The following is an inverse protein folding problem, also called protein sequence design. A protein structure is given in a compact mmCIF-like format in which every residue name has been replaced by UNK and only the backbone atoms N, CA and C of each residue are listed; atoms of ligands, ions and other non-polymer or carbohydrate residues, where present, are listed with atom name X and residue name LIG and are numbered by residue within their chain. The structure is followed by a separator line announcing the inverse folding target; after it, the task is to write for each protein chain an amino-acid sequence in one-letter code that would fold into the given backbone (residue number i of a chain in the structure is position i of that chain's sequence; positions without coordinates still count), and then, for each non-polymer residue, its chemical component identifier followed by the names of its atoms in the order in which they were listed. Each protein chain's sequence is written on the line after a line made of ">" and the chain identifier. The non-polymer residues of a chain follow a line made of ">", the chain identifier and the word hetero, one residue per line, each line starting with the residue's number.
data_IF_292791667007
#
_entry.id   IF_292791667007
#
_cell.length_a   1.000
_cell.length_b   1.000
_cell.length_c   1.000
_cell.angle_alpha   90.00
_cell.angle_beta   90.00
_cell.angle_gamma   90.00
#
_symmetry.space_group_name_H-M   'P 1'
#
loop_
_entity.id
_entity.type
_entity.pdbx_description
1 polymer ?
#
# COMPACT_ATOMS: atom_id res chain seq x y z
N UNK A 1 -40.49 10.87 -9.37
CA UNK A 1 -39.62 9.53 -9.18
C UNK A 1 -38.07 9.66 -8.82
N UNK A 2 -37.57 10.93 -7.74
CA UNK A 2 -36.30 10.97 -8.14
C UNK A 2 -35.32 9.89 -6.89
N UNK A 3 -34.52 8.86 -7.74
CA UNK A 3 -33.98 8.50 -6.59
C UNK A 3 -32.67 9.01 -6.09
N UNK A 4 -32.90 8.99 -5.04
CA UNK A 4 -31.71 9.23 -3.87
C UNK A 4 -30.59 10.21 -4.03
N UNK A 5 -30.09 10.97 -3.36
CA UNK A 5 -28.70 12.45 -2.95
C UNK A 5 -28.01 11.41 -1.76
N UNK A 6 -28.14 10.44 -1.33
CA UNK A 6 -27.98 10.17 0.11
C UNK A 6 -26.47 9.02 -0.12
N UNK A 7 -25.93 9.11 -1.31
CA UNK A 7 -24.54 8.57 -1.71
C UNK A 7 -23.59 9.70 -1.62
N UNK A 8 -24.03 10.78 -1.86
CA UNK A 8 -23.48 12.18 -1.75
C UNK A 8 -22.61 12.50 -0.34
N UNK A 9 -23.82 12.42 0.19
CA UNK A 9 -23.60 13.04 1.52
C UNK A 9 -22.36 12.66 2.33
N UNK A 10 -22.75 11.06 2.57
CA UNK A 10 -21.72 10.24 3.19
C UNK A 10 -20.46 10.34 3.03
N UNK A 11 -20.49 10.13 1.18
CA UNK A 11 -18.95 10.63 0.71
C UNK A 11 -18.39 11.86 0.67
N UNK A 12 -19.04 13.00 1.04
CA UNK A 12 -19.01 14.01 1.18
C UNK A 12 -18.46 15.02 2.75
N UNK A 13 -19.08 14.11 3.40
CA UNK A 13 -18.35 13.76 5.03
C UNK A 13 -17.29 13.42 4.90
N UNK A 14 -16.99 12.01 4.59
CA UNK A 14 -16.20 10.82 4.56
C UNK A 14 -14.66 11.80 4.19
N UNK A 15 -14.96 12.76 3.27
CA UNK A 15 -13.85 13.53 2.48
C UNK A 15 -13.67 14.92 3.69
N UNK A 16 -14.67 15.10 3.85
CA UNK A 16 -14.30 16.61 5.04
C UNK A 16 -13.87 16.21 6.20
N UNK A 17 -13.72 15.13 6.86
CA UNK A 17 -13.10 14.52 7.97
C UNK A 17 -11.56 13.96 7.70
N UNK A 18 -11.66 13.35 6.46
CA UNK A 18 -10.07 12.97 6.04
C UNK A 18 -9.23 14.46 5.49
N UNK A 19 -9.67 14.95 4.90
CA UNK A 19 -9.13 16.05 4.52
C UNK A 19 -8.92 15.65 2.41
N UNK A 20 -9.34 14.63 2.54
CA UNK A 20 -8.99 14.36 1.04
C UNK A 20 -10.36 14.43 0.34
N UNK A 21 -10.52 15.26 -1.20
CA UNK A 21 -11.21 15.21 -2.00
C UNK A 21 -12.07 13.49 -2.43
N UNK A 22 -13.61 13.78 -2.41
CA UNK A 22 -14.48 12.75 -2.70
C UNK A 22 -13.83 12.11 -3.99
N UNK A 23 -13.21 12.23 -5.01
CA UNK A 23 -12.62 12.18 -6.25
C UNK A 23 -11.44 10.68 -5.39
N UNK A 24 -10.77 11.31 -5.13
CA UNK A 24 -9.46 10.87 -4.50
C UNK A 24 -9.64 9.44 -3.78
N UNK A 25 -10.42 9.40 -3.04
CA UNK A 25 -11.32 8.59 -2.13
C UNK A 25 -11.83 7.40 -2.82
N UNK A 26 -12.67 7.81 -3.82
CA UNK A 26 -13.82 7.15 -5.06
C UNK A 26 -12.41 6.00 -5.99
N UNK A 27 -11.06 6.83 -6.46
CA UNK A 27 -10.03 6.38 -7.28
C UNK A 27 -9.27 5.34 -6.15
N UNK A 28 -9.53 5.37 -5.00
CA UNK A 28 -8.02 4.71 -4.13
C UNK A 28 -9.32 3.59 -3.77
N UNK A 29 -10.41 3.45 -3.48
CA UNK A 29 -11.66 2.51 -3.69
C UNK A 29 -11.25 1.74 -4.64
N UNK A 30 -11.96 2.24 -5.96
CA UNK A 30 -11.68 1.39 -7.09
C UNK A 30 -10.55 0.47 -7.32
N UNK A 31 -9.28 0.95 -7.31
CA UNK A 31 -8.24 0.56 -7.25
C UNK A 31 -7.98 -0.40 -6.45
N UNK A 32 -8.26 -0.85 -4.81
CA UNK A 32 -8.37 -1.11 -4.13
C UNK A 32 -9.50 -2.46 -4.27
N UNK A 33 -10.77 -2.40 -4.42
CA UNK A 33 -11.30 -3.60 -5.05
C UNK A 33 -10.91 -4.64 -5.96
N UNK A 34 -10.41 -3.21 -7.40
CA UNK A 34 -10.06 -4.07 -8.31
C UNK A 34 -8.54 -4.85 -8.20
N UNK A 35 -8.64 -4.47 -7.24
CA UNK A 35 -6.72 -5.39 -7.16
C UNK A 35 -7.56 -6.70 -5.66
N UNK A 36 -7.85 -6.66 -5.42
CA UNK A 36 -8.77 -7.88 -4.29
C UNK A 36 -9.49 -8.49 -5.35
N UNK A 37 -10.12 -8.37 -6.17
CA UNK A 37 -10.98 -8.91 -7.49
C UNK A 37 -10.04 -9.87 -7.71
N UNK A 38 -9.33 -8.97 -8.42
CA UNK A 38 -8.19 -9.88 -9.40
C UNK A 38 -7.31 -11.07 -8.54
N UNK A 39 -6.93 -10.88 -7.74
CA UNK A 39 -6.18 -11.53 -6.61
C UNK A 39 -6.97 -12.70 -6.46
N UNK A 40 -8.66 -12.38 -5.92
CA UNK A 40 -9.79 -13.47 -5.60
C UNK A 40 -9.90 -14.30 -7.23
N UNK A 41 -9.76 -13.82 -8.36
CA UNK A 41 -9.99 -14.36 -9.10
C UNK A 41 -8.60 -15.55 -10.15
N UNK A 42 -7.65 -14.95 -9.57
CA UNK A 42 -6.59 -15.90 -9.49
C UNK A 42 -6.65 -17.39 -8.72
N UNK A 43 -7.63 -17.42 -7.73
CA UNK A 43 -7.84 -18.20 -7.27
C UNK A 43 -6.83 -18.54 -6.16
N UNK A 44 -7.11 -19.59 -5.27
CA UNK A 44 -6.27 -19.88 -3.94
C UNK A 44 -5.43 -21.31 -4.56
N UNK A 45 -5.00 -21.47 -5.87
CA UNK A 45 -4.06 -22.22 -5.87
C UNK A 45 -2.87 -21.67 -6.59
N UNK A 46 -2.39 -20.55 -6.53
CA UNK A 46 -1.31 -19.61 -7.09
C UNK A 46 -1.18 -18.52 -5.72
N UNK A 47 -0.34 -18.96 -4.57
CA UNK A 47 -0.63 -17.55 -3.51
C UNK A 47 0.82 -17.02 -3.82
N UNK A 48 1.99 -17.63 -4.44
CA UNK A 48 2.90 -16.18 -4.88
C UNK A 48 2.54 -15.15 -5.56
N UNK A 49 1.36 -15.51 -6.79
CA UNK A 49 0.90 -14.65 -7.51
C UNK A 49 0.16 -13.73 -6.98
N UNK A 50 -0.91 -14.14 -5.74
CA UNK A 50 -2.17 -13.47 -5.39
C UNK A 50 -0.74 -12.22 -4.26
N UNK A 51 0.05 -13.01 -3.93
CA UNK A 51 0.85 -12.02 -2.95
C UNK A 51 1.41 -11.19 -4.32
N UNK A 52 2.14 -11.40 -5.12
CA UNK A 52 2.62 -10.67 -6.16
C UNK A 52 1.65 -8.87 -6.61
N UNK A 53 0.32 -9.16 -7.23
CA UNK A 53 -0.98 -8.80 -7.26
C UNK A 53 -1.19 -7.43 -6.25
N UNK A 54 -1.47 -7.99 -5.27
CA UNK A 54 -1.61 -7.43 -4.13
C UNK A 54 -0.64 -6.59 -3.52
N UNK A 55 0.52 -7.06 -3.41
CA UNK A 55 1.35 -6.20 -2.93
C UNK A 55 1.94 -5.06 -4.25
N UNK A 56 1.77 -5.19 -5.13
CA UNK A 56 1.85 -4.07 -6.13
C UNK A 56 0.66 -2.95 -6.26
N UNK A 57 -0.52 -3.96 -5.89
CA UNK A 57 -1.55 -2.52 -5.40
C UNK A 57 -1.56 -1.71 -4.32
N UNK A 58 -1.33 -2.28 -3.54
CA UNK A 58 -0.10 -1.34 -2.00
C UNK A 58 0.43 -0.24 -2.41
N UNK A 59 1.15 -0.58 -3.14
CA UNK A 59 2.81 -0.19 -3.62
C UNK A 59 2.26 1.33 -4.91
N UNK A 60 0.81 0.42 -5.67
CA UNK A 60 0.20 2.03 -6.46
C UNK A 60 -0.85 2.62 -5.78
N UNK A 61 -1.49 2.32 -4.74
CA UNK A 61 -1.90 2.73 -3.71
C UNK A 61 -1.12 3.87 -3.08
N UNK A 62 0.40 3.78 -2.88
CA UNK A 62 0.75 4.62 -1.43
C UNK A 62 1.28 5.50 -2.75
N UNK A 63 1.67 5.18 -3.81
CA UNK A 63 1.88 5.81 -4.80
C UNK A 63 1.19 7.26 -5.47
N UNK A 64 -0.01 6.47 -5.55
CA UNK A 64 -1.23 7.51 -5.32
C UNK A 64 -1.21 8.27 -4.46
N UNK A 65 -1.45 7.74 -3.27
CA UNK A 65 -1.07 9.34 -2.41
C UNK A 65 -0.21 10.47 -2.24
N UNK A 66 1.02 9.85 -2.22
CA UNK A 66 2.28 10.45 -2.63
C UNK A 66 2.25 11.67 -3.18
N UNK A 67 2.09 11.04 -5.06
CA UNK A 67 1.74 12.10 -5.95
C UNK A 67 0.64 13.15 -5.55
N UNK A 68 -0.53 12.62 -5.02
CA UNK A 68 -1.28 13.77 -4.71
C UNK A 68 -1.21 14.92 -3.54
N UNK A 69 -0.01 14.36 -2.90
CA UNK A 69 -0.04 15.46 -2.09
C UNK A 69 1.25 16.97 -2.96
N UNK A 70 2.04 16.32 -3.56
CA UNK A 70 2.48 17.52 -4.66
C UNK A 70 1.31 18.30 -5.55
N UNK A 71 -0.31 17.82 -5.86
CA UNK A 71 -0.67 18.84 -6.60
C UNK A 71 -1.63 19.28 -6.29
N UNK A 72 -1.89 19.21 -4.80
CA UNK A 72 -2.67 19.61 -4.03
C UNK A 72 -2.29 21.37 -4.05
N UNK A 73 -1.91 21.89 -4.71
CA UNK A 73 -1.36 23.79 -4.50
C UNK A 73 -2.30 24.16 -4.52
N UNK A 74 -4.20 24.51 -4.26
CA UNK A 74 -4.97 25.21 -4.63
C UNK A 74 -6.18 25.59 -4.60
N UNK A 75 -6.24 23.90 -3.66
CA UNK A 75 -7.94 23.76 -3.47
C UNK A 75 -8.40 23.56 -1.79
N UNK A 76 -9.20 24.78 -1.52
CA UNK A 76 -9.90 24.88 -0.28
C UNK A 76 -10.08 23.53 0.36
N UNK A 77 -9.35 22.92 0.86
CA UNK A 77 -9.24 21.53 1.82
C UNK A 77 -9.88 22.25 2.83
N UNK A 78 -10.58 21.38 3.82
CA UNK A 78 -10.73 21.89 4.80
C UNK A 78 -9.19 21.83 5.71
N UNK A 79 -8.39 22.46 6.15
CA UNK A 79 -7.28 23.12 6.75
C UNK A 79 -6.61 22.10 7.84
N UNK A 80 -8.11 21.90 8.55
CA UNK A 80 -7.96 20.72 9.86
C UNK A 80 -8.28 19.45 9.79
N UNK A 81 -9.09 19.04 8.75
CA UNK A 81 -8.79 17.93 8.79
C UNK A 81 -7.24 17.13 7.38
N UNK A 82 -6.55 17.57 6.55
CA UNK A 82 -5.28 17.44 6.07
C UNK A 82 -4.33 17.35 7.47
N UNK A 83 -4.60 18.74 8.39
CA UNK A 83 -3.92 18.64 9.89
C UNK A 83 -4.00 17.12 10.30
N UNK A 84 -5.52 17.25 10.56
CA UNK A 84 -5.79 16.02 11.15
C UNK A 84 -5.02 14.52 10.47
N UNK A 85 -5.37 14.04 9.49
CA UNK A 85 -4.21 13.27 8.68
C UNK A 85 -3.16 12.99 9.23
N UNK A 86 -2.66 14.02 8.78
CA UNK A 86 -0.77 14.70 8.43
C UNK A 86 -0.30 14.30 9.92
N UNK A 87 -0.93 14.83 11.14
CA UNK A 87 -1.17 14.46 12.59
C UNK A 87 -1.20 13.10 12.83
N UNK A 88 -1.89 12.37 12.71
CA UNK A 88 -2.49 11.13 12.65
C UNK A 88 -1.26 9.93 11.77
N UNK A 89 -1.06 10.41 10.52
CA UNK A 89 -0.28 9.40 10.20
C UNK A 89 1.15 9.88 10.67
N UNK A 90 1.43 10.96 10.96
CA UNK A 90 3.01 10.90 11.53
C UNK A 90 3.23 10.77 12.89
N UNK A 91 2.00 10.18 14.12
CA UNK A 91 2.61 9.79 15.04
C UNK A 91 2.47 8.23 14.94
N UNK A 92 1.72 7.61 13.78
CA UNK A 92 1.88 6.32 13.13
C UNK A 92 3.55 5.42 12.67
N UNK A 93 3.75 6.76 11.57
CA UNK A 93 4.97 6.55 11.00
C UNK A 93 6.30 6.75 12.27
N UNK A 94 5.50 7.50 13.55
CA UNK A 94 6.87 7.64 14.32
C UNK A 94 7.28 6.24 15.15
N UNK A 95 5.85 5.65 15.54
CA UNK A 95 6.01 4.38 16.32
C UNK A 95 6.25 3.35 15.38
N UNK A 96 6.04 3.22 13.88
CA UNK A 96 6.20 2.13 12.78
C UNK A 96 7.92 2.39 13.10
N UNK A 97 8.56 3.94 13.05
CA UNK A 97 10.03 3.84 13.03
C UNK A 97 10.96 3.35 14.62
N UNK A 98 10.25 4.05 15.24
CA UNK A 98 10.36 3.14 16.65
C UNK A 98 10.66 1.75 16.89
N UNK A 99 9.59 1.61 16.35
CA UNK A 99 9.24 -0.17 16.07
C UNK A 99 10.60 -1.05 15.39
N UNK A 100 10.96 -0.34 13.98
CA UNK A 100 11.61 -0.84 13.24
C UNK A 100 13.32 -0.23 13.61
N UNK A 101 13.20 0.36 14.84
CA UNK A 101 14.53 0.37 15.16
C UNK A 101 14.74 -0.60 16.22
N UNK A 102 13.66 -0.71 17.48
CA UNK A 102 13.83 -1.58 18.03
C UNK A 102 14.16 -3.10 17.23
N UNK A 103 13.37 -3.22 16.37
CA UNK A 103 13.53 -4.78 15.45
C UNK A 103 14.80 -5.13 15.20
N UNK A 104 15.46 -3.41 14.50
CA UNK A 104 16.94 -3.51 13.99
C UNK A 104 17.79 -3.84 15.11
N UNK A 105 17.84 -3.35 16.07
CA UNK A 105 18.74 -3.07 17.01
C UNK A 105 18.65 -4.69 17.56
N UNK A 106 17.36 -5.30 17.89
CA UNK A 106 17.61 -6.36 18.47
C UNK A 106 18.46 -7.57 17.37
N UNK A 107 18.15 -7.54 16.04
CA UNK A 107 18.64 -8.51 15.44
C UNK A 107 20.36 -8.48 15.32
N UNK A 108 20.72 -6.67 15.56
CA UNK A 108 21.71 -6.41 15.01
C UNK A 108 22.53 -7.13 16.80
N UNK A 109 22.40 -7.26 17.73
CA UNK A 109 23.11 -7.44 19.01
C UNK A 109 23.01 -8.72 19.28
N UNK A 110 21.47 -9.57 19.58
CA UNK A 110 21.21 -10.69 20.12
C UNK A 110 21.56 -12.03 19.17
N UNK A 111 21.78 -12.17 18.02
CA UNK A 111 22.19 -13.37 17.18
C UNK A 111 23.13 -13.43 17.23
N UNK A 112 23.58 -14.54 17.99
CA UNK A 112 24.85 -15.57 18.26
C UNK A 112 25.03 -16.52 16.30
N UNK A 113 26.57 -16.97 16.28
CA UNK A 113 26.89 -17.60 15.27
C UNK A 113 26.14 -19.00 15.37
N UNK A 114 25.49 -19.62 13.85
CA UNK A 114 25.56 -20.52 14.04
C UNK A 114 27.00 -21.59 13.91
N UNK A 115 26.88 -22.91 14.39
CA UNK A 115 27.84 -23.33 13.87
C UNK A 115 28.19 -23.70 12.64
N UNK A 116 29.38 -24.12 11.36
CA UNK A 116 29.65 -24.00 10.10
C UNK A 116 28.69 -25.12 9.76
N UNK A 117 28.05 -25.78 10.11
CA UNK A 117 27.40 -27.24 9.82
C UNK A 117 26.00 -26.29 9.24
N UNK A 118 25.15 -25.71 9.77
CA UNK A 118 24.52 -24.92 9.36
C UNK A 118 24.57 -23.68 7.68
N UNK A 119 25.66 -23.11 8.34
CA UNK A 119 25.79 -22.61 7.36
C UNK A 119 25.76 -23.16 5.95
N UNK A 120 26.90 -24.48 5.93
CA UNK A 120 26.89 -25.25 4.69
C UNK A 120 25.73 -25.67 4.49
N UNK A 121 24.86 -25.95 5.09
CA UNK A 121 23.45 -26.56 4.84
C UNK A 121 22.43 -25.42 4.22
N UNK A 122 22.45 -23.95 4.75
CA UNK A 122 22.06 -23.14 3.97
C UNK A 122 22.93 -22.67 2.72
N UNK A 123 24.02 -22.63 2.38
CA UNK A 123 24.31 -22.49 1.45
C UNK A 123 24.20 -23.46 -0.02
N UNK A 124 24.07 -24.62 0.31
CA UNK A 124 23.04 -25.69 -0.37
C UNK A 124 21.65 -25.37 -0.76
N UNK A 125 21.12 -25.19 -0.14
CA UNK A 125 19.69 -25.00 -0.05
C UNK A 125 19.00 -23.33 -1.01
N UNK A 126 20.10 -22.58 -0.61
CA UNK A 126 20.20 -21.38 -0.99
C UNK A 126 20.38 -21.44 -2.76
N UNK A 127 21.49 -22.50 -3.27
CA UNK A 127 22.12 -21.93 -4.35
C UNK A 127 20.77 -23.34 -4.97
N UNK A 128 20.26 -24.19 -4.28
CA UNK A 128 19.18 -24.94 -5.42
C UNK A 128 17.77 -24.15 -5.26
N UNK A 129 17.94 -23.43 -4.30
CA UNK A 129 16.52 -22.27 -4.65
C UNK A 129 16.97 -21.18 -5.70
N UNK A 130 17.86 -21.31 -6.28
CA UNK A 130 18.14 -20.06 -7.03
C UNK A 130 18.44 -18.36 -5.88
N UNK A 131 18.63 -18.50 -4.57
CA UNK A 131 19.35 -17.34 -4.01
C UNK A 131 20.25 -16.79 -4.44
N UNK A 132 20.67 -15.93 -5.37
CA UNK A 132 22.10 -15.38 -5.42
C UNK A 132 22.68 -14.51 -4.43
N UNK A 133 22.07 -14.08 -3.50
CA UNK A 133 22.50 -13.61 -2.30
C UNK A 133 23.22 -14.23 -1.09
N UNK A 134 24.20 -14.38 -0.67
CA UNK A 134 24.33 -14.98 0.81
C UNK A 134 23.73 -14.62 1.64
N UNK A 135 23.42 -16.35 2.37
CA UNK A 135 22.09 -16.08 3.31
C UNK A 135 22.82 -16.90 4.92
N UNK A 136 23.31 -16.01 5.58
CA UNK A 136 23.85 -16.59 7.27
C UNK A 136 22.51 -16.92 7.73
N UNK A 137 22.74 -18.20 8.78
CA UNK A 137 22.33 -18.64 9.84
C UNK A 137 22.61 -17.71 10.97
N UNK A 138 21.61 -17.67 11.95
CA UNK A 138 22.49 -17.10 13.73
C UNK A 138 21.34 -18.06 14.52
N UNK A 139 21.61 -18.08 15.80
CA UNK A 139 21.06 -18.45 16.96
C UNK A 139 20.70 -17.41 17.20
N UNK A 140 19.17 -17.47 17.91
CA UNK A 140 18.48 -16.18 18.58
C UNK A 140 18.19 -17.00 20.18
N UNK A 141 17.55 -16.19 20.71
CA UNK A 141 17.73 -16.11 22.01
C UNK A 141 16.86 -17.61 22.55
N UNK A 142 16.27 -18.25 23.47
CA UNK A 142 15.61 -18.63 24.43
C UNK A 142 14.06 -18.05 24.12
N UNK A 143 13.23 -18.80 23.56
CA UNK A 143 11.71 -18.59 23.21
C UNK A 143 12.10 -17.87 21.74
N UNK A 144 12.75 -18.04 20.82
CA UNK A 144 12.63 -17.24 19.45
C UNK A 144 11.71 -18.00 18.63
N UNK A 145 11.20 -18.15 17.24
CA UNK A 145 10.94 -18.75 16.58
C UNK A 145 11.83 -18.32 15.00
N UNK A 146 12.04 -19.57 14.31
CA UNK A 146 12.86 -19.27 13.20
C UNK A 146 11.85 -17.85 11.94
N UNK A 147 12.70 -17.17 11.86
CA UNK A 147 12.20 -15.48 11.10
C UNK A 147 13.57 -15.27 10.07
N UNK A 148 12.96 -14.51 8.92
CA UNK A 148 13.93 -13.95 8.02
C UNK A 148 14.37 -13.23 8.82
N UNK A 149 15.59 -12.20 9.00
CA UNK A 149 15.78 -10.75 8.77
C UNK A 149 16.51 -10.15 7.98
N UNK A 150 16.39 -8.80 7.89
CA UNK A 150 17.15 -7.58 6.83
C UNK A 150 16.53 -8.34 5.56
N UNK A 151 17.04 -6.88 4.59
CA UNK A 151 16.22 -6.54 3.09
C UNK A 151 17.60 -6.86 1.78
N UNK A 152 18.45 -6.55 2.96
CA UNK A 152 20.04 -6.38 1.81
C UNK A 152 20.45 -7.21 1.58
N UNK A 153 20.97 -7.69 3.10
CA UNK A 153 21.84 -9.07 3.56
C UNK A 153 20.90 -9.75 4.35
N UNK A 154 20.42 -10.61 4.00
CA UNK A 154 19.47 -11.06 4.74
C UNK A 154 19.68 -12.21 5.83
N UNK A 155 19.70 -12.75 6.78
CA UNK A 155 20.43 -13.83 7.66
C UNK A 155 19.00 -14.58 8.21
N UNK A 156 19.03 -15.87 8.62
CA UNK A 156 17.99 -16.29 9.00
C UNK A 156 17.84 -16.84 10.61
N UNK A 157 17.08 -16.64 11.34
CA UNK A 157 17.44 -16.67 13.21
C UNK A 157 16.57 -17.82 13.07
N UNK A 158 17.62 -19.04 14.08
CA UNK A 158 16.52 -20.35 14.36
C UNK A 158 16.48 -20.10 16.10
N UNK A 159 16.01 -20.93 16.61
CA UNK A 159 16.01 -20.69 18.40
C UNK A 159 17.34 -21.90 18.52
N UNK A 160 17.98 -21.71 19.61
CA UNK A 160 19.16 -22.19 20.15
C UNK A 160 18.75 -23.53 19.84
N UNK A 161 18.09 -23.99 20.32
CA UNK A 161 17.33 -25.60 20.14
C UNK A 161 17.49 -26.45 19.32
N UNK A 162 17.91 -25.24 17.86
CA UNK A 162 17.89 -25.82 16.30
C UNK A 162 18.95 -27.35 16.08
N UNK A 163 19.99 -26.81 16.71
CA UNK A 163 20.97 -27.93 16.71
C UNK A 163 20.49 -29.23 16.82
N UNK A 164 19.87 -29.35 17.87
CA UNK A 164 18.96 -31.01 18.19
C UNK A 164 17.77 -31.06 17.22
N UNK A 165 17.29 -30.34 16.23
CA UNK A 165 16.40 -30.98 15.26
C UNK A 165 16.81 -31.66 14.12
N UNK A 166 15.60 -32.77 14.48
CA UNK A 166 16.09 -33.62 13.24
C UNK A 166 15.85 -32.58 11.85
N UNK A 167 16.94 -33.19 10.88
CA UNK A 167 18.09 -32.96 9.59
C UNK A 167 16.51 -32.31 8.70
N UNK A 168 15.57 -33.37 8.86
CA UNK A 168 14.38 -33.00 7.95
C UNK A 168 14.04 -31.94 8.29
N UNK A 169 13.73 -31.30 9.50
CA UNK A 169 12.63 -30.22 10.33
C UNK A 169 13.83 -29.28 10.37
N UNK A 170 15.06 -29.23 10.24
CA UNK A 170 16.06 -27.98 9.54
C UNK A 170 15.81 -27.54 8.17
N UNK A 171 15.81 -28.71 7.22
CA UNK A 171 15.48 -28.70 5.96
C UNK A 171 14.21 -27.78 5.89
N UNK A 172 13.38 -27.90 6.34
CA UNK A 172 11.85 -27.48 6.72
C UNK A 172 11.28 -25.91 6.74
N UNK A 173 12.41 -25.61 7.48
CA UNK A 173 12.62 -24.10 7.98
C UNK A 173 12.86 -23.44 7.48
N UNK A 174 14.44 -23.98 6.92
CA UNK A 174 15.14 -23.22 6.11
C UNK A 174 14.82 -22.96 4.74
N UNK A 175 13.75 -24.10 3.97
CA UNK A 175 13.30 -23.94 2.81
C UNK A 175 12.07 -22.77 2.94
N UNK A 176 11.39 -23.01 4.03
CA UNK A 176 10.66 -21.75 4.05
C UNK A 176 11.00 -20.64 4.73
N UNK A 177 11.74 -20.58 5.12
CA UNK A 177 12.29 -18.58 5.62
C UNK A 177 13.17 -18.39 4.13
N UNK A 178 13.92 -18.85 3.42
CA UNK A 178 14.34 -18.89 2.23
C UNK A 178 13.60 -18.70 1.28
N UNK A 179 12.30 -19.01 1.10
CA UNK A 179 11.30 -18.75 0.67
C UNK A 179 11.05 -17.37 0.68
N UNK A 180 11.03 -16.72 1.46
CA UNK A 180 10.36 -15.25 2.31
C UNK A 180 11.79 -14.40 1.23
N UNK A 181 13.01 -15.34 1.81
CA UNK A 181 13.95 -14.37 1.02
C UNK A 181 14.31 -14.08 -0.55
N UNK A 182 13.80 -15.04 -1.31
CA UNK A 182 13.81 -15.13 -2.08
C UNK A 182 12.73 -14.48 -3.07
N UNK A 183 11.92 -14.24 -2.55
CA UNK A 183 10.48 -13.56 -2.82
C UNK A 183 10.68 -11.99 -2.45
N UNK A 184 11.35 -11.57 -1.54
CA UNK A 184 11.97 -10.14 -1.01
C UNK A 184 10.92 -9.69 -0.29
N UNK A 185 10.39 -10.47 0.22
CA UNK A 185 8.88 -10.39 1.59
C UNK A 185 9.32 -9.29 2.49
N UNK A 186 10.34 -9.22 2.95
CA UNK A 186 11.04 -8.33 3.66
C UNK A 186 10.29 -6.87 3.58
N UNK A 187 11.35 -6.57 1.74
CA UNK A 187 11.12 -5.01 1.47
C UNK A 187 9.17 -4.59 1.16
N UNK A 188 8.52 -5.99 0.83
CA UNK A 188 7.19 -6.31 0.45
C UNK A 188 6.46 -5.78 1.59
N UNK A 189 6.92 -6.13 2.67
CA UNK A 189 6.29 -5.89 4.06
C UNK A 189 6.11 -4.29 4.20
N UNK A 190 7.55 -4.01 4.18
CA UNK A 190 7.93 -2.60 4.95
C UNK A 190 6.96 -1.62 3.76
N UNK A 191 6.93 -1.89 2.34
CA UNK A 191 6.23 -0.94 1.26
C UNK A 191 4.66 -0.82 1.98
N UNK A 192 4.48 -1.95 1.67
CA UNK A 192 2.88 -2.23 2.12
C UNK A 192 2.76 -2.00 3.58
N UNK A 193 2.91 -1.99 4.56
CA UNK A 193 2.77 -1.64 5.67
C UNK A 193 3.04 0.10 5.70
N UNK A 194 3.73 0.83 5.12
CA UNK A 194 3.47 1.86 4.71
C UNK A 194 2.33 2.85 3.70
N UNK A 195 1.78 2.03 2.84
CA UNK A 195 0.87 1.54 2.16
C UNK A 195 -0.44 2.07 3.54
N UNK A 196 -0.46 1.20 4.39
CA UNK A 196 -1.42 1.06 5.24
C UNK A 196 -1.64 2.20 6.13
N UNK A 197 -0.46 2.37 6.71
CA UNK A 197 -0.17 4.03 7.33
C UNK A 197 -0.83 4.50 7.13
N UNK A 198 -0.30 5.30 5.55
CA UNK A 198 -0.66 6.05 4.80
C UNK A 198 -2.47 6.18 5.07
N UNK A 199 -3.11 5.47 4.56
CA UNK A 199 -3.94 4.98 4.53
C UNK A 199 -5.09 4.43 5.88
N UNK A 200 -4.51 4.47 6.47
CA UNK A 200 -5.31 3.91 7.95
C UNK A 200 -6.63 4.12 8.56
N UNK A 201 -7.43 4.86 7.85
CA UNK A 201 -8.90 4.94 8.06
C UNK A 201 -9.23 4.01 6.69
N UNK A 202 -8.85 3.32 5.78
CA UNK A 202 -9.37 2.63 4.19
C UNK A 202 -9.07 1.41 4.58
N UNK A 203 -10.13 1.01 4.76
CA UNK A 203 -10.68 -0.74 4.92
C UNK A 203 -10.16 -2.03 4.06
N UNK A 204 -10.08 -1.43 2.79
CA UNK A 204 -9.50 -2.14 1.82
C UNK A 204 -8.36 -2.57 1.99
N UNK A 205 -7.19 -1.29 2.39
CA UNK A 205 -5.78 -1.04 2.56
C UNK A 205 -5.55 -2.06 3.20
N UNK A 206 -6.38 -2.42 4.40
CA UNK A 206 -5.71 -3.22 5.76
C UNK A 206 -6.12 -4.22 5.12
N UNK A 207 -7.48 -5.08 4.82
CA UNK A 207 -7.70 -6.04 3.54
C UNK A 207 -6.24 -6.33 2.85
N UNK A 208 -6.07 -5.62 2.11
CA UNK A 208 -4.69 -6.41 1.51
C UNK A 208 -3.78 -6.68 1.83
N UNK A 209 -3.62 -5.77 2.57
CA UNK A 209 -1.88 -6.12 4.22
C UNK A 209 -2.33 -7.36 4.48
N UNK A 210 -3.53 -7.50 4.99
CA UNK A 210 -3.64 -8.91 5.64
C UNK A 210 -3.91 -9.68 4.53
N UNK A 211 -4.22 -10.16 3.03
CA UNK A 211 -4.31 -10.82 2.05
C UNK A 211 -2.77 -10.99 2.02
N UNK A 212 -1.58 -9.88 1.63
CA UNK A 212 -0.04 -10.48 1.18
C UNK A 212 0.13 -11.12 1.92
N UNK A 213 0.71 -11.08 3.87
CA UNK A 213 0.75 -11.43 4.49
C UNK A 213 0.62 -12.96 4.94
N UNK A 214 -0.94 -13.58 4.45
CA UNK A 214 -1.29 -14.71 4.08
C UNK A 214 -0.80 -15.57 2.83
N UNK A 215 -1.03 -14.76 2.07
CA UNK A 215 -0.41 -15.08 0.70
C UNK A 215 0.70 -15.63 0.67
N UNK A 216 1.47 -14.54 1.60
CA UNK A 216 2.99 -14.72 1.38
C UNK A 216 3.32 -16.04 2.07
N UNK A 217 2.88 -16.80 3.31
CA UNK A 217 2.87 -17.87 4.09
C UNK A 217 2.76 -18.93 3.22
N UNK A 218 1.17 -18.99 2.61
CA UNK A 218 0.66 -19.95 1.78
C UNK A 218 2.10 -19.97 0.75
N UNK A 219 2.61 -19.45 0.27
CA UNK A 219 3.86 -19.59 -0.74
C UNK A 219 4.71 -20.03 -0.30
N UNK A 220 5.52 -19.46 0.66
CA UNK A 220 6.49 -20.13 1.42
C UNK A 220 5.72 -21.61 1.72
N UNK A 221 4.61 -22.15 2.09
CA UNK A 221 4.83 -23.44 2.51
C UNK A 221 4.16 -24.31 1.21
N UNK A 222 4.29 -23.57 0.12
CA UNK A 222 3.81 -23.91 -0.91
C UNK A 222 5.11 -25.06 -1.86
N UNK A 223 6.29 -23.62 -1.56
CA UNK A 223 7.72 -23.94 -1.59
C UNK A 223 8.22 -25.34 -1.37
N UNK A 224 7.59 -25.21 0.03
CA UNK A 224 9.02 -26.56 0.55
C UNK A 224 7.92 -27.75 0.55
N UNK A 225 6.78 -28.31 -0.11
CA UNK A 225 6.52 -29.00 -1.04
C UNK A 225 6.38 -29.15 -2.24
N UNK A 226 6.56 -28.31 -3.21
CA UNK A 226 7.65 -28.20 -4.13
C UNK A 226 8.82 -29.11 -4.20
N UNK A 227 9.56 -28.29 -3.23
CA UNK A 227 11.28 -29.04 -3.05
C UNK A 227 10.94 -30.44 -2.23
N UNK A 228 10.12 -31.26 -2.48
CA UNK A 228 9.77 -32.56 -2.43
C UNK A 228 9.59 -33.14 -0.73
N UNK A 229 9.44 -32.12 0.10
CA UNK A 229 8.85 -32.53 1.45
C UNK A 229 7.60 -32.95 1.09
N UNK A 230 6.87 -34.15 1.62
CA UNK A 230 5.05 -34.30 1.80
C UNK A 230 4.27 -33.85 2.84
N UNK A 231 3.21 -32.83 2.07
CA UNK A 231 2.44 -32.17 2.73
C UNK A 231 2.05 -32.40 4.13
N UNK A 232 1.62 -33.72 4.14
CA UNK A 232 1.27 -34.08 5.77
C UNK A 232 2.71 -34.30 6.82
N UNK A 233 3.80 -34.44 6.34
CA UNK A 233 5.05 -34.37 6.90
C UNK A 233 4.98 -32.79 7.55
N UNK A 234 5.15 -31.87 6.75
CA UNK A 234 5.42 -30.14 6.40
C UNK A 234 4.54 -29.99 7.69
N UNK A 235 3.43 -30.23 7.59
CA UNK A 235 2.07 -29.64 8.31
C UNK A 235 2.33 -30.63 10.11
N UNK A 236 3.45 -31.50 10.39
CA UNK A 236 3.29 -31.96 11.42
C UNK A 236 4.34 -30.88 12.06
N UNK A 237 5.86 -31.00 11.22
CA UNK A 237 6.85 -30.08 11.88
C UNK A 237 6.15 -28.52 12.24
N UNK A 238 5.02 -27.93 11.17
CA UNK A 238 4.21 -26.52 11.54
C UNK A 238 3.70 -26.71 12.76
N UNK A 239 3.19 -27.47 13.10
CA UNK A 239 2.75 -27.66 14.47
C UNK A 239 3.30 -27.71 15.23
N UNK A 240 4.27 -28.51 15.00
CA UNK A 240 5.33 -29.05 16.29
C UNK A 240 6.11 -27.33 16.93
N UNK A 241 6.37 -26.84 15.56
CA UNK A 241 7.01 -25.25 15.86
C UNK A 241 6.05 -24.60 17.11
N UNK A 242 4.75 -24.09 16.65
CA UNK A 242 3.83 -23.80 16.90
C UNK A 242 3.70 -24.51 18.41
N UNK A 243 3.52 -25.49 18.78
CA UNK A 243 3.38 -26.07 20.59
C UNK A 243 5.14 -26.00 21.02
N UNK A 244 5.64 -25.72 20.42
CA UNK A 244 6.81 -25.03 20.95
C UNK A 244 7.39 -23.73 21.23
N UNK A 245 6.55 -22.83 20.41
CA UNK A 245 6.52 -21.94 20.77
C UNK A 245 5.34 -21.20 21.65
N UNK A 246 4.54 -21.77 21.83
CA UNK A 246 3.60 -21.78 23.01
C UNK A 246 3.80 -21.76 24.89
N UNK A 247 4.24 -23.20 24.45
CA UNK A 247 4.96 -24.11 25.21
C UNK A 247 5.86 -22.83 26.03
N UNK A 248 6.71 -22.17 25.65
CA UNK A 248 7.55 -21.10 25.94
C UNK A 248 7.17 -19.61 26.02
N UNK A 249 5.58 -19.54 26.33
CA UNK A 249 5.07 -18.04 26.55
C UNK A 249 5.06 -17.02 25.84
N UNK A 250 5.66 -17.13 24.27
CA UNK A 250 6.01 -15.59 23.50
C UNK A 250 5.11 -14.89 23.02
N UNK A 251 5.52 -13.56 23.24
CA UNK A 251 4.73 -12.74 22.62
C UNK A 251 4.84 -12.75 21.38
N UNK A 252 5.85 -12.87 20.66
CA UNK A 252 5.70 -13.12 18.97
C UNK A 252 5.13 -14.64 18.82
N UNK A 253 4.67 -15.31 19.36
CA UNK A 253 4.07 -16.33 19.32
C UNK A 253 2.70 -16.34 19.33
N UNK A 254 2.23 -15.15 19.46
CA UNK A 254 0.53 -14.63 19.50
C UNK A 254 0.67 -14.26 17.66
N UNK A 255 1.63 -13.80 17.37
CA UNK A 255 1.21 -12.57 15.78
C UNK A 255 1.66 -13.96 14.71
N UNK A 256 2.64 -15.09 14.86
CA UNK A 256 2.60 -16.18 14.03
C UNK A 256 1.42 -17.67 14.41
N UNK A 257 1.11 -17.27 15.90
CA UNK A 257 -0.19 -18.47 16.18
C UNK A 257 -1.00 -17.71 16.50
N UNK A 258 -1.74 -16.40 15.75
CA UNK A 258 -3.25 -16.39 15.62
C UNK A 258 -3.62 -17.65 14.76
N UNK A 259 -4.30 -18.57 15.98
CA UNK A 259 -5.02 -19.61 15.38
C UNK A 259 -5.67 -20.16 14.02
N UNK A 260 -6.11 -18.46 13.66
CA UNK A 260 -7.01 -19.27 12.35
C UNK A 260 -6.50 -18.78 11.38
N UNK A 261 -4.86 -18.41 11.72
CA UNK A 261 -3.59 -18.19 10.02
C UNK A 261 -3.26 -19.66 9.60
N UNK A 262 -2.57 -20.39 11.37
CA UNK A 262 -1.89 -21.47 11.25
C UNK A 262 -3.25 -22.39 10.82
N UNK A 263 -4.41 -22.74 11.09
CA UNK A 263 -5.59 -23.92 10.53
C UNK A 263 -5.89 -23.24 9.17
N UNK A 264 -6.08 -22.39 8.46
CA UNK A 264 -5.81 -21.75 7.17
C UNK A 264 -4.47 -22.78 6.47
N UNK A 265 -3.33 -22.32 7.03
CA UNK A 265 -1.77 -22.93 6.54
C UNK A 265 -2.12 -24.49 6.18
N UNK A 266 -2.60 -25.16 7.45
CA UNK A 266 -2.53 -26.78 7.24
C UNK A 266 -3.75 -27.11 6.48
N UNK A 267 -4.93 -26.45 6.30
CA UNK A 267 -6.05 -26.71 5.78
C UNK A 267 -5.94 -26.46 4.23
N UNK A 268 -4.67 -25.50 3.89
CA UNK A 268 -4.44 -25.06 2.41
C UNK A 268 -3.42 -26.28 2.02
N UNK A 269 -2.29 -26.34 2.80
CA UNK A 269 -1.65 -27.75 2.38
C UNK A 269 -2.12 -29.01 2.20
N UNK A 270 -3.25 -29.25 3.13
CA UNK A 270 -3.81 -31.29 2.95
C UNK A 270 -4.51 -30.94 1.53
N UNK A 271 -5.24 -29.60 1.57
CA UNK A 271 -6.02 -29.86 0.40
C UNK A 271 -5.17 -30.82 -1.02
N UNK A 272 -6.36 -31.58 -1.47
CA UNK A 272 -6.03 -32.29 -2.90
C UNK A 272 -5.21 -31.81 -3.95
N UNK A 273 -6.09 -30.43 -3.94
CA UNK A 273 -5.19 -29.82 -5.10
C UNK A 273 -4.78 -28.97 -5.83
N UNK A 274 -3.89 -28.46 -4.43
CA UNK A 274 -2.32 -28.06 -4.72
C UNK A 274 -1.75 -29.10 -5.12
N UNK A 275 -2.00 -30.40 -5.86
CA UNK A 275 -1.11 -31.51 -6.02
C UNK A 275 -0.53 -31.27 -7.76
N UNK A 276 -1.61 -30.42 -8.73
CA UNK A 276 -1.37 -30.02 -10.12
C UNK A 276 -0.50 -28.99 -10.52
N UNK A 277 0.84 -29.20 -10.18
CA UNK A 277 1.93 -28.20 -10.24
C UNK A 277 2.28 -28.65 -11.52
N UNK A 278 1.84 -28.88 -12.82
CA UNK A 278 2.16 -28.87 -14.08
C UNK A 278 2.37 -27.65 -14.73
N UNK A 279 3.40 -27.40 -15.27
CA UNK A 279 3.77 -26.10 -16.04
C UNK A 279 3.32 -24.59 -16.57
N UNK A 280 3.71 -23.59 -16.87
CA UNK A 280 3.07 -22.34 -17.01
C UNK A 280 1.91 -22.06 -18.15
N UNK A 281 1.47 -20.88 -18.22
CA UNK A 281 2.15 -19.70 -18.45
C UNK A 281 1.67 -18.34 -17.95
N UNK A 282 2.67 -18.19 -16.95
CA UNK A 282 2.51 -17.13 -16.24
C UNK A 282 2.11 -15.49 -16.96
N UNK A 283 2.99 -15.58 -18.11
CA UNK A 283 2.93 -14.62 -18.81
C UNK A 283 1.48 -13.65 -19.50
N UNK A 284 0.39 -14.62 -19.29
CA UNK A 284 -1.00 -14.12 -19.90
C UNK A 284 -1.57 -13.40 -18.83
N UNK A 285 -1.57 -13.49 -17.56
CA UNK A 285 -1.88 -12.61 -16.37
C UNK A 285 -1.00 -11.84 -15.80
N UNK A 286 0.31 -11.78 -16.07
CA UNK A 286 1.06 -10.88 -15.63
C UNK A 286 1.23 -9.66 -16.74
N UNK A 287 0.68 -9.58 -18.11
CA UNK A 287 -0.17 -9.17 -19.15
C UNK A 287 -1.43 -7.89 -18.53
N UNK A 288 -2.38 -9.18 -18.04
CA UNK A 288 -3.41 -8.14 -17.46
C UNK A 288 -3.55 -7.42 -16.04
N UNK A 289 -2.72 -8.03 -15.37
CA UNK A 289 -2.02 -6.96 -14.22
C UNK A 289 -1.50 -6.00 -14.54
N UNK A 290 -0.51 -5.83 -15.48
CA UNK A 290 0.13 -5.24 -16.17
C UNK A 290 -0.88 -3.83 -16.68
N UNK A 291 -1.84 -4.34 -17.75
CA UNK A 291 -2.83 -4.03 -18.53
C UNK A 291 -3.72 -2.78 -17.46
N UNK A 292 -4.00 -3.59 -16.09
CA UNK A 292 -5.07 -2.80 -15.07
C UNK A 292 -4.29 -2.25 -14.39
N UNK A 293 -3.17 -2.22 -13.87
CA UNK A 293 -2.24 -0.89 -13.25
C UNK A 293 -1.85 0.06 -14.13
N UNK A 294 -1.37 -0.06 -15.59
CA UNK A 294 -1.54 1.06 -16.34
C UNK A 294 -2.53 1.45 -17.09
N UNK A 295 -3.65 1.14 -17.09
CA UNK A 295 -5.06 1.46 -17.38
C UNK A 295 -5.71 2.60 -16.33
N UNK A 296 -5.50 1.97 -15.21
CA UNK A 296 -5.40 3.08 -13.76
C UNK A 296 -4.53 4.28 -13.41
N UNK A 297 -3.73 4.03 -13.99
CA UNK A 297 -2.67 5.22 -14.45
C UNK A 297 -2.86 6.04 -15.26
N UNK A 298 -3.03 5.23 -16.77
CA UNK A 298 -3.59 6.43 -17.74
C UNK A 298 -4.92 7.19 -17.71
N UNK A 299 -5.75 6.02 -16.92
CA UNK A 299 -6.90 6.94 -16.75
C UNK A 299 -6.89 8.07 -16.08
N UNK A 300 -6.11 8.38 -14.97
CA UNK A 300 -5.68 9.57 -14.06
C UNK A 300 -5.12 10.45 -14.87
N UNK A 301 -4.30 10.66 -15.71
CA UNK A 301 -3.92 11.26 -16.62
C UNK A 301 -4.87 12.03 -17.79
N UNK A 302 -5.65 11.26 -18.11
CA UNK A 302 -6.52 11.75 -19.36
C UNK A 302 -7.46 11.99 -18.69
N UNK A 303 -8.04 12.48 -17.23
CA UNK A 303 -9.11 12.64 -16.71
C UNK A 303 -8.51 14.64 -16.74
N UNK A 304 -7.63 14.43 -15.91
CA UNK A 304 -7.02 15.48 -15.70
C UNK A 304 -7.16 16.43 -17.10
N UNK A 305 -6.59 16.12 -18.26
CA UNK A 305 -6.85 17.06 -19.96
C UNK A 305 -8.14 16.67 -19.89
N UNK A 306 -9.58 16.55 -19.27
CA UNK A 306 -10.42 16.67 -19.68
C UNK A 306 -10.95 17.63 -19.08
N UNK A 307 -10.75 18.07 -17.52
CA UNK A 307 -11.32 19.02 -17.51
C UNK A 307 -10.51 20.61 -17.30
N UNK A 308 -9.44 20.72 -17.81
CA UNK A 308 -8.45 21.86 -18.24
C UNK A 308 -9.14 22.73 -19.57
N UNK A 309 -10.58 21.95 -20.45
CA UNK A 309 -10.69 22.21 -21.25
C UNK A 309 -12.21 22.85 -21.28
N UNK A 310 -13.00 22.79 -20.02
CA UNK A 310 -14.26 23.12 -20.08
C UNK A 310 -14.64 24.77 -19.00
N UNK A 311 -13.59 25.60 -18.85
CA UNK A 311 -13.69 26.79 -17.53
C UNK A 311 -13.17 27.91 -18.94
N UNK A 312 -12.90 28.10 -20.10
CA UNK A 312 -11.98 28.93 -20.27
C UNK A 312 -13.01 29.58 -22.11
N UNK A 313 -14.68 29.45 -21.84
CA UNK A 313 -15.37 30.17 -22.96
C UNK A 313 -16.78 31.13 -22.09
N UNK A 314 -15.94 31.78 -21.41
CA UNK A 314 -16.20 33.10 -21.46
C UNK A 314 -16.39 34.03 -22.46
N UNK A 315 -17.86 33.98 -23.15
CA UNK A 315 -18.04 34.87 -24.08
C UNK A 315 -17.78 36.57 -23.98
N UNK A 316 -16.51 36.85 -24.31
CA UNK A 316 -15.91 38.38 -24.31
C UNK A 316 -16.82 38.29 -25.81
N UNK A 317 -18.02 39.42 -25.67
CA UNK A 317 -18.76 40.05 -26.79
C UNK A 317 -17.72 41.14 -27.18
N UNK A 318 -17.19 41.61 -28.11
CA UNK A 318 -16.87 43.06 -27.99
C UNK A 318 -17.63 43.80 -28.09
N UNK A 319 -17.98 44.37 -27.09
CA UNK A 319 -18.93 45.54 -26.85
C UNK A 319 -17.90 46.94 -27.11
N UNK A 320 -17.72 47.37 -27.78
CA UNK A 320 -16.57 48.71 -27.97
C UNK A 320 -16.08 48.80 -28.96
N UNK A 321 -15.79 48.71 -30.11
CA UNK A 321 -15.21 49.43 -31.57
C UNK A 321 -16.30 49.75 -32.70
N UNK A 322 -17.08 50.22 -32.46
CA UNK A 322 -18.45 50.83 -33.87
C UNK A 322 -19.11 51.99 -33.17
N UNK A 323 -18.79 52.88 -32.86
CA UNK A 323 -19.45 54.16 -32.97
C UNK A 323 -18.90 55.50 -32.55
N UNK A 324 -17.55 55.74 -33.15
CA UNK A 324 -16.82 57.21 -33.27
C UNK A 324 -16.97 57.22 -35.00
N UNK A 325 -17.79 57.68 -35.43
CA UNK A 325 -18.36 58.31 -36.81
C UNK A 325 -19.70 59.04 -36.91
N UNK A 326 -19.98 59.45 -36.07
CA UNK A 326 -20.65 60.97 -36.63
C UNK A 326 -21.05 61.88 -36.02
N UNK A 327 -21.18 62.73 -37.30
CA UNK A 327 -20.88 64.52 -37.07
C UNK A 327 -22.09 65.09 -36.26
N UNK A 328 -21.65 66.16 -35.96
CA UNK A 328 -22.58 66.87 -34.36
C UNK A 328 -23.70 68.02 -35.72
N UNK A 329 -24.79 67.62 -35.56
CA UNK A 329 -25.53 68.52 -35.86
C UNK A 329 -26.41 69.86 -34.85
N UNK A 330 -25.95 70.60 -34.95
CA UNK A 330 -26.57 72.06 -34.18
C UNK A 330 -28.31 72.01 -34.98
N UNK A 331 -29.35 71.59 -34.22
CA UNK A 331 -30.40 72.29 -33.92
C UNK A 331 -31.42 71.82 -32.77
N UNK A 332 -31.91 72.35 -31.94
CA UNK A 332 -33.27 72.30 -31.19
C UNK A 332 -33.00 72.59 -29.53
N UNK A 333 -33.51 73.73 -29.20
CA UNK A 333 -34.20 73.92 -28.28
C UNK A 333 -33.97 73.79 -26.78
N UNK A 334 -33.54 74.71 -25.74
CA UNK A 334 -34.10 75.87 -25.23
C UNK A 334 -35.10 75.09 -23.98
N UNK A 335 -35.11 74.95 -22.68
CA UNK A 335 -35.97 75.83 -22.33
C UNK A 335 -35.07 75.11 -20.10
N UNK A 336 -34.54 75.91 -19.69
CA UNK A 336 -35.05 76.96 -18.86
C UNK A 336 -35.04 76.79 -17.05
N UNK A 337 -33.64 77.95 -16.48
CA UNK A 337 -33.70 77.92 -15.54
C UNK A 337 -34.36 78.20 -14.12
N UNK A 338 -34.25 78.15 -12.95
CA UNK A 338 -33.26 78.32 -11.94
C UNK A 338 -33.17 77.78 -11.12
N UNK A 339 -31.64 78.76 -10.17
CA UNK A 339 -31.93 78.73 -8.45
C UNK A 339 -30.74 78.94 -8.46
N UNK A 340 -30.09 79.99 -8.25
CA UNK A 340 -29.74 80.33 -6.78
C UNK A 340 -28.55 79.56 -5.81
N UNK A 341 -27.57 79.97 -5.48
CA UNK A 341 -26.94 80.53 -3.96
C UNK A 341 -25.99 80.83 -3.86
N UNK A 342 -25.63 82.23 -3.09
CA UNK A 342 -24.37 82.79 -2.72
C UNK A 342 -22.81 82.19 -2.45
N UNK A 343 -21.61 82.79 -2.46
CA UNK A 343 -20.76 83.34 -1.49
C UNK A 343 -19.72 84.02 -2.08
N UNK A 344 -19.83 85.12 -1.61
CA UNK A 344 -18.25 85.80 -1.38
C UNK A 344 -17.21 84.77 -1.44
N UNK A 345 -16.07 85.77 -2.27
CA UNK A 345 -14.89 86.78 -1.90
C UNK A 345 -14.20 88.21 -2.54
N UNK A 346 -14.33 88.83 -1.71
CA UNK A 346 -13.00 90.53 -2.24
C UNK A 346 -12.22 90.51 -1.16
N UNK A 347 -11.20 90.94 -1.11
CA UNK A 347 -10.41 92.01 -1.62
C UNK A 347 -9.52 92.32 -2.32
N UNK A 348 -9.22 93.75 -2.99
CA UNK A 348 -7.87 93.95 -2.61
C UNK A 348 -6.76 93.64 -3.28
N UNK A 349 -5.98 94.62 -4.20
CA UNK A 349 -5.29 96.04 -3.59
C UNK A 349 -4.75 96.78 -5.08
N UNK A 350 -5.09 97.76 -5.92
CA UNK A 350 -4.42 98.53 -6.77
C UNK A 350 -4.20 98.23 -7.80
#
# INVERSE_FOLDING_TARGET
>A
MTLIPFENEVVSCVSAILGWGPEFLLKTTVLAAGVLLAGALVGRTRPALRHLITSVGLACLLLLGLLSLGISGGGILPQGAMVLWGVVTGVLLLRFLVDLVHLLWRGAFVAGEAGPELDLRIGVLARRMGVGRTVRVRLGREGEIPHTWGVLRPFIILPPDAGSWAAERVDAVLLHELGHIRRGDALCNLVTRLAVLFYWFHPLAWLMWRRVRQDAERACDALVVEQGMPAAHYARHLLSLVRDARRRQHPLAANMAAEPDLAGRIRALLEPRLRRHGRRPGARVGRLTALVSTAALVGSTLLMAGHDTSTEKQDIRPAGLAACLTVPDESLLMSQDPAEENASVSPEYR
#
